data_IF_385279563392
#
_entry.id   IF_385279563392
#
_cell.length_a   1.000
_cell.length_b   1.000
_cell.length_c   1.000
_cell.angle_alpha   90.00
_cell.angle_beta   90.00
_cell.angle_gamma   90.00
#
_symmetry.space_group_name_H-M   'P 1'
#
loop_
_entity.id
_entity.type
_entity.pdbx_description
1 polymer ?
#
# COMPACT_ATOMS: atom_id res chain seq x y z
N UNK A 1 9.50 25.97 -26.31
CA UNK A 1 9.14 24.53 -25.94
C UNK A 1 8.38 24.94 -24.44
N UNK A 2 7.08 24.52 -24.80
CA UNK A 2 5.89 24.65 -23.73
C UNK A 2 6.16 23.22 -22.59
N UNK A 3 6.60 23.50 -21.16
CA UNK A 3 6.45 22.96 -20.13
C UNK A 3 4.83 22.15 -19.91
N UNK A 4 4.67 21.23 -19.82
CA UNK A 4 3.18 20.48 -19.42
C UNK A 4 3.28 20.40 -18.04
N UNK A 5 2.15 20.27 -17.26
CA UNK A 5 1.77 20.07 -15.73
C UNK A 5 1.80 18.82 -15.66
N UNK A 6 1.89 18.90 -14.56
CA UNK A 6 1.68 17.23 -13.62
C UNK A 6 0.81 16.55 -13.35
N UNK A 7 -0.07 15.02 -13.27
CA UNK A 7 -1.24 14.98 -13.18
C UNK A 7 -1.67 13.89 -12.39
N UNK A 8 -2.22 14.01 -11.16
CA UNK A 8 -2.80 13.52 -10.33
C UNK A 8 -3.27 11.90 -10.36
N UNK A 9 -2.59 11.10 -9.61
CA UNK A 9 -3.31 9.50 -9.82
C UNK A 9 -5.10 9.28 -9.91
N UNK A 10 -5.16 8.19 -10.37
CA UNK A 10 -6.47 7.59 -10.65
C UNK A 10 -6.98 7.46 -9.45
N UNK A 11 -8.35 7.36 -9.32
CA UNK A 11 -9.29 6.86 -7.91
C UNK A 11 -9.41 5.70 -7.97
N UNK A 12 -9.26 4.99 -6.85
CA UNK A 12 -9.53 3.37 -7.22
C UNK A 12 -10.99 3.15 -6.17
N UNK A 13 -11.49 3.95 -6.36
CA UNK A 13 -13.11 4.14 -5.53
C UNK A 13 -14.10 3.75 -6.30
N UNK A 14 -13.76 3.44 -7.92
CA UNK A 14 -14.74 3.39 -9.21
C UNK A 14 -15.59 1.34 -8.77
N UNK A 15 -14.23 0.78 -8.31
CA UNK A 15 -14.65 -0.44 -8.44
C UNK A 15 -15.10 -0.97 -6.73
N UNK A 16 -15.40 -0.26 -5.98
CA UNK A 16 -15.99 -1.07 -4.80
C UNK A 16 -17.64 -0.69 -4.60
N UNK A 17 -18.53 -0.43 -5.70
CA UNK A 17 -19.33 -0.74 -5.63
C UNK A 17 -20.00 -1.76 -6.13
N UNK A 18 -20.48 -2.52 -5.15
CA UNK A 18 -20.97 -3.67 -5.69
C UNK A 18 -21.82 -4.85 -4.52
N UNK A 19 -23.50 -4.25 -5.10
CA UNK A 19 -24.67 -5.17 -4.59
C UNK A 19 -24.63 -5.73 -3.08
N UNK A 20 -25.25 -4.60 -2.05
CA UNK A 20 -26.28 -5.22 -1.45
C UNK A 20 -26.81 -6.51 -1.39
N UNK A 21 -26.69 -7.94 -1.15
CA UNK A 21 -27.61 -8.71 -1.19
C UNK A 21 -28.16 -8.59 -0.20
N UNK A 22 -29.56 -8.65 0.07
CA UNK A 22 -31.06 -9.21 0.36
C UNK A 22 -31.58 -10.34 0.61
N UNK A 23 -30.68 -10.83 2.23
CA UNK A 23 -31.26 -12.36 2.17
C UNK A 23 -33.05 -12.01 3.20
N UNK A 24 -33.91 -12.39 2.07
CA UNK A 24 -35.37 -12.93 2.67
C UNK A 24 -34.85 -14.17 2.81
N UNK A 25 -35.82 -14.55 4.09
CA UNK A 25 -35.73 -15.98 4.56
C UNK A 25 -36.25 -16.20 5.93
N UNK A 26 -37.74 -15.99 6.08
CA UNK A 26 -38.52 -16.46 7.50
C UNK A 26 -38.25 -17.40 7.68
N UNK A 27 -38.47 -17.60 9.56
CA UNK A 27 -38.21 -18.66 10.56
C UNK A 27 -38.88 -18.81 11.29
N UNK A 28 -40.05 -18.66 12.00
CA UNK A 28 -40.74 -18.63 13.02
C UNK A 28 -40.42 -19.43 14.48
N UNK A 29 -40.40 -19.11 15.50
CA UNK A 29 -39.89 -19.74 16.55
C UNK A 29 -40.25 -19.24 18.63
N UNK A 30 -41.06 -19.46 18.82
CA UNK A 30 -41.25 -18.40 19.96
C UNK A 30 -40.61 -19.05 21.48
N UNK A 31 -40.62 -18.46 22.22
CA UNK A 31 -41.11 -18.55 23.74
C UNK A 31 -40.27 -17.92 24.87
N UNK A 32 -41.27 -17.82 25.72
CA UNK A 32 -40.63 -16.42 26.90
C UNK A 32 -39.34 -16.86 28.13
N UNK A 33 -38.61 -15.77 28.28
CA UNK A 33 -39.28 -15.41 30.30
C UNK A 33 -38.49 -14.05 30.41
N UNK A 34 -39.25 -13.62 31.05
CA UNK A 34 -38.87 -12.59 32.27
C UNK A 34 -37.64 -12.10 32.64
N UNK A 35 -37.63 -10.56 32.71
CA UNK A 35 -36.47 -10.12 33.70
C UNK A 35 -36.15 -8.92 33.77
N UNK A 36 -37.46 -7.89 34.33
CA UNK A 36 -37.23 -6.58 34.66
C UNK A 36 -35.87 -5.36 34.73
N UNK A 37 -36.18 -4.32 34.55
CA UNK A 37 -36.15 -3.35 35.31
C UNK A 37 -34.68 -2.20 34.87
N UNK A 38 -35.67 -0.92 33.98
CA UNK A 38 -35.10 -0.09 34.46
C UNK A 38 -35.34 1.28 33.14
N UNK A 39 -36.52 1.32 32.89
CA UNK A 39 -37.24 2.48 31.70
C UNK A 39 -36.67 4.02 32.52
N UNK A 40 -35.86 4.89 32.15
CA UNK A 40 -35.48 6.42 32.05
C UNK A 40 -36.33 7.12 30.71
N UNK A 41 -37.14 7.88 30.95
CA UNK A 41 -37.63 8.46 29.43
C UNK A 41 -37.37 10.28 29.71
N UNK A 42 -37.13 10.60 28.54
CA UNK A 42 -37.57 12.47 28.47
C UNK A 42 -36.91 12.67 27.00
N UNK A 43 -37.44 12.53 25.67
CA UNK A 43 -38.18 13.56 25.24
C UNK A 43 -37.13 14.65 24.67
N UNK A 44 -37.00 14.96 22.95
CA UNK A 44 -36.69 16.12 22.52
C UNK A 44 -37.46 15.62 20.84
N UNK A 45 -39.05 16.47 20.50
CA UNK A 45 -39.46 16.14 19.14
C UNK A 45 -38.58 15.65 17.56
N UNK A 46 -39.37 15.67 17.27
CA UNK A 46 -39.89 15.40 15.77
C UNK A 46 -39.91 16.85 15.57
N UNK A 47 -39.59 17.48 14.44
CA UNK A 47 -40.20 18.21 13.33
C UNK A 47 -39.03 19.07 12.56
N UNK A 48 -38.43 18.99 11.29
CA UNK A 48 -38.29 19.81 10.20
C UNK A 48 -37.29 19.26 9.37
N UNK A 49 -37.62 19.37 8.23
CA UNK A 49 -37.27 18.66 6.77
C UNK A 49 -35.87 19.50 6.32
N UNK A 50 -34.87 18.71 6.42
CA UNK A 50 -33.63 19.39 5.19
C UNK A 50 -32.97 18.24 4.57
N UNK A 51 -32.39 18.92 3.70
CA UNK A 51 -31.91 17.93 2.46
C UNK A 51 -30.58 17.06 2.91
N UNK A 52 -30.22 16.13 2.41
CA UNK A 52 -28.71 15.49 2.45
C UNK A 52 -27.91 16.03 1.30
N UNK A 53 -27.24 17.13 1.61
CA UNK A 53 -26.32 18.02 0.62
C UNK A 53 -25.37 18.34 1.27
N UNK A 54 -24.72 18.05 2.07
CA UNK A 54 -23.47 19.14 2.63
C UNK A 54 -22.33 17.85 3.19
N UNK A 55 -21.03 17.09 2.13
CA UNK A 55 -19.77 17.04 3.36
C UNK A 55 -18.78 16.93 2.20
N UNK A 56 -18.76 17.42 0.91
CA UNK A 56 -17.85 17.66 0.47
C UNK A 56 -17.83 19.31 -0.29
N UNK A 57 -18.23 20.29 0.44
CA UNK A 57 -17.37 22.34 -0.05
C UNK A 57 -16.79 22.61 1.12
N UNK A 58 -16.61 21.25 2.32
CA UNK A 58 -15.66 21.86 3.17
C UNK A 58 -14.12 22.09 2.57
N UNK A 59 -14.12 21.19 1.51
CA UNK A 59 -12.56 21.03 0.79
C UNK A 59 -12.14 22.13 -0.30
N UNK A 60 -13.58 22.87 -0.58
CA UNK A 60 -12.84 23.76 -2.01
C UNK A 60 -12.90 23.13 -2.84
N UNK A 61 -13.24 22.75 -3.55
CA UNK A 61 -13.28 21.80 -4.59
C UNK A 61 -14.91 22.41 -5.42
N UNK A 62 -14.78 23.25 -6.30
CA UNK A 62 -15.64 23.77 -7.26
C UNK A 62 -15.02 22.99 -8.85
N UNK A 63 -16.34 22.23 -9.29
CA UNK A 63 -15.89 21.85 -10.47
C UNK A 63 -16.36 22.70 -11.73
N UNK A 64 -15.72 23.31 -12.48
CA UNK A 64 -15.71 23.95 -13.59
C UNK A 64 -13.97 24.25 -14.34
N UNK A 65 -13.70 23.72 -15.36
CA UNK A 65 -13.31 24.21 -16.62
C UNK A 65 -12.76 22.64 -17.10
N UNK A 66 -13.24 22.31 -18.40
CA UNK A 66 -12.92 21.13 -19.45
C UNK A 66 -11.35 21.09 -19.61
N UNK A 67 -10.61 20.26 -18.98
CA UNK A 67 -8.46 20.00 -19.19
C UNK A 67 -9.15 19.21 -20.08
N UNK A 68 -8.33 18.93 -20.93
CA UNK A 68 -8.11 18.20 -21.92
C UNK A 68 -7.47 16.94 -21.16
N UNK A 69 -8.09 16.19 -21.28
CA UNK A 69 -8.14 14.51 -21.03
C UNK A 69 -6.85 13.84 -21.90
N UNK A 70 -5.58 13.72 -20.68
CA UNK A 70 -4.45 12.83 -20.95
C UNK A 70 -4.94 11.57 -20.38
N UNK A 71 -5.21 10.53 -21.25
CA UNK A 71 -5.48 9.04 -20.59
C UNK A 71 -4.41 7.95 -20.20
N UNK A 72 -4.43 8.42 -18.64
CA UNK A 72 -3.49 6.89 -18.14
C UNK A 72 -4.34 5.95 -18.12
N UNK A 73 -5.03 5.83 -18.75
CA UNK A 73 -5.67 4.18 -19.36
C UNK A 73 -4.90 4.29 -20.79
N UNK A 74 -4.15 4.93 -21.13
CA UNK A 74 -3.58 3.99 -22.68
C UNK A 74 -1.81 3.65 -22.10
N UNK A 75 -1.08 3.69 -20.64
CA UNK A 75 0.02 3.21 -20.57
C UNK A 75 -0.39 1.81 -19.88
N UNK A 76 0.61 0.78 -20.10
CA UNK A 76 0.27 -0.32 -19.81
C UNK A 76 2.00 -0.13 -18.75
N UNK A 77 1.45 -0.45 -17.53
CA UNK A 77 1.77 -0.44 -16.09
C UNK A 77 3.39 -1.68 -16.41
N UNK A 78 2.41 -2.93 -16.82
CA UNK A 78 2.88 -4.68 -17.06
C UNK A 78 3.88 -4.49 -18.20
N UNK A 79 4.41 -3.60 -18.91
CA UNK A 79 5.29 -3.84 -19.86
C UNK A 79 6.48 -2.96 -19.06
N UNK A 80 8.28 -3.67 -19.48
CA UNK A 80 9.25 -3.09 -19.05
C UNK A 80 9.42 -1.84 -20.25
N UNK A 81 9.44 -0.39 -19.02
CA UNK A 81 9.88 0.70 -20.24
C UNK A 81 11.13 1.21 -19.52
N UNK A 82 12.11 1.23 -20.67
CA UNK A 82 13.76 1.77 -20.10
C UNK A 82 13.77 3.28 -19.93
N UNK A 83 12.58 4.41 -20.00
CA UNK A 83 12.80 5.38 -19.26
C UNK A 83 11.81 5.84 -18.19
N UNK A 84 10.89 4.72 -17.91
CA UNK A 84 9.89 4.75 -16.57
C UNK A 84 10.01 3.49 -15.92
N UNK A 85 9.44 4.00 -14.69
CA UNK A 85 9.22 3.03 -13.70
C UNK A 85 7.97 2.06 -13.94
N UNK A 86 7.84 0.46 -13.88
CA UNK A 86 7.27 -0.26 -14.01
C UNK A 86 7.15 -1.03 -13.11
N UNK A 87 5.83 -2.09 -13.10
CA UNK A 87 5.72 -3.67 -12.18
C UNK A 87 5.25 -4.26 -12.50
N UNK A 88 5.09 -5.57 -12.17
CA UNK A 88 4.23 -6.88 -12.68
C UNK A 88 4.53 -7.33 -11.53
N UNK A 89 3.13 -8.17 -11.64
CA UNK A 89 2.65 -9.21 -10.60
C UNK A 89 1.99 -10.47 -11.61
N UNK A 90 2.94 -11.45 -10.40
CA UNK A 90 2.65 -12.85 -11.14
C UNK A 90 2.32 -13.85 -10.18
N UNK A 91 1.52 -14.39 -10.41
CA UNK A 91 1.07 -15.54 -9.42
C UNK A 91 1.86 -16.54 -9.69
N UNK A 92 2.79 -17.35 -8.86
CA UNK A 92 3.69 -18.69 -8.45
C UNK A 92 3.15 -19.78 -8.17
N UNK A 93 1.77 -19.55 -7.43
CA UNK A 93 0.90 -20.45 -7.40
C UNK A 93 0.16 -21.69 -8.03
N UNK A 94 -0.09 -23.24 -8.26
CA UNK A 94 -0.22 -23.54 -8.64
C UNK A 94 -2.07 -23.17 -9.14
N UNK A 95 -2.47 -23.96 -10.07
CA UNK A 95 -3.58 -23.92 -11.05
C UNK A 95 -4.56 -25.11 -10.23
N UNK A 96 -5.52 -25.31 -9.45
CA UNK A 96 -6.15 -26.01 -9.56
C UNK A 96 -6.76 -26.87 -10.48
N UNK A 97 -6.70 -28.28 -10.66
CA UNK A 97 -6.62 -28.99 -11.83
C UNK A 97 -8.00 -29.10 -12.53
N UNK A 98 -9.11 -28.99 -11.45
CA UNK A 98 -10.61 -28.69 -11.53
C UNK A 98 -11.20 -27.41 -12.07
N UNK A 99 -11.00 -26.85 -11.27
CA UNK A 99 -11.71 -25.36 -11.85
C UNK A 99 -10.93 -24.17 -12.36
N UNK A 100 -9.13 -24.79 -12.41
CA UNK A 100 -8.24 -23.60 -13.18
C UNK A 100 -8.32 -22.44 -12.06
N UNK A 101 -8.73 -22.60 -11.27
CA UNK A 101 -8.35 -21.37 -10.06
C UNK A 101 -6.71 -21.62 -9.29
N UNK A 102 -6.22 -20.33 -9.28
CA UNK A 102 -5.00 -20.32 -8.90
C UNK A 102 -4.99 -20.53 -7.07
N UNK A 103 -4.38 -21.26 -6.68
CA UNK A 103 -3.92 -21.25 -5.00
C UNK A 103 -4.18 -20.35 -4.49
N UNK A 104 -4.47 -19.59 -3.61
CA UNK A 104 -3.82 -18.44 -2.73
C UNK A 104 -4.79 -17.36 -3.42
N UNK A 105 -5.93 -17.50 -4.60
CA UNK A 105 -6.88 -16.40 -4.71
C UNK A 105 -7.67 -16.08 -3.62
N UNK A 106 -7.92 -14.41 -3.55
CA UNK A 106 -7.22 -13.60 -5.00
C UNK A 106 -5.73 -12.88 -4.37
N UNK A 107 -4.97 -12.64 -5.01
CA UNK A 107 -3.56 -12.19 -4.92
C UNK A 107 -3.97 -11.20 -3.96
N UNK A 108 -3.20 -11.48 -3.10
CA UNK A 108 -3.09 -10.46 -1.97
C UNK A 108 -1.69 -9.70 -1.98
N UNK A 109 -1.21 -8.94 -2.90
CA UNK A 109 0.13 -8.81 -3.09
C UNK A 109 -0.14 -7.65 -4.14
N UNK A 110 0.19 -6.57 -3.38
CA UNK A 110 -0.20 -5.06 -3.98
C UNK A 110 1.05 -4.27 -3.71
N UNK A 111 1.37 -3.48 -5.08
CA UNK A 111 2.80 -2.74 -5.16
C UNK A 111 1.87 -1.10 -5.31
N UNK A 112 2.75 -0.37 -5.56
CA UNK A 112 2.53 1.48 -6.55
C UNK A 112 3.57 1.80 -6.27
N UNK A 113 3.37 2.50 -7.02
CA UNK A 113 4.57 3.53 -7.60
C UNK A 113 4.51 5.07 -8.10
N UNK A 114 4.98 5.90 -7.13
CA UNK A 114 5.06 7.46 -7.81
C UNK A 114 6.74 7.75 -8.18
N UNK A 115 6.53 8.15 -9.75
CA UNK A 115 7.81 8.35 -10.07
C UNK A 115 7.62 9.81 -10.64
N UNK A 116 8.84 10.79 -10.48
CA UNK A 116 8.84 12.37 -10.56
C UNK A 116 10.28 12.08 -11.74
N UNK A 117 10.64 13.59 -12.06
CA UNK A 117 12.09 13.79 -12.58
C UNK A 117 13.40 13.72 -11.57
N UNK A 118 12.59 14.30 -10.19
CA UNK A 118 13.57 14.42 -8.86
C UNK A 118 14.02 13.26 -7.87
N UNK A 119 12.61 12.60 -7.85
CA UNK A 119 12.31 11.72 -6.61
C UNK A 119 11.60 10.47 -7.08
N UNK A 120 11.60 9.24 -6.51
CA UNK A 120 10.54 8.08 -6.84
C UNK A 120 10.63 7.83 -5.05
N UNK A 121 8.73 6.84 -4.99
CA UNK A 121 8.39 6.26 -4.27
C UNK A 121 7.92 4.96 -5.22
N UNK A 122 8.33 4.16 -4.28
CA UNK A 122 8.00 2.85 -4.72
C UNK A 122 7.80 1.75 -3.26
N UNK A 123 6.84 1.28 -3.08
CA UNK A 123 5.97 0.33 -2.05
C UNK A 123 5.05 -0.94 -2.57
N UNK A 124 5.58 -1.68 -1.84
CA UNK A 124 5.25 -3.25 -2.21
C UNK A 124 4.55 -3.70 -0.83
N UNK A 125 3.43 -4.64 -0.87
CA UNK A 125 2.95 -4.83 0.58
C UNK A 125 2.32 -6.36 -0.10
N UNK A 126 2.72 -7.66 0.76
CA UNK A 126 1.95 -9.19 0.71
C UNK A 126 1.28 -9.03 1.52
N UNK A 127 0.08 -9.52 1.36
CA UNK A 127 -0.61 -9.77 2.74
C UNK A 127 -0.42 -10.98 3.38
N UNK A 128 -0.95 -11.37 4.61
CA UNK A 128 -0.18 -12.77 5.41
C UNK A 128 -1.71 -13.40 5.21
N UNK A 129 -1.26 -14.50 4.46
CA UNK A 129 -1.90 -15.74 4.27
C UNK A 129 -2.68 -15.72 3.02
N UNK A 130 -4.08 -15.50 2.94
CA UNK A 130 -4.56 -15.69 1.80
C UNK A 130 -6.32 -14.91 1.94
N UNK A 131 -6.92 -14.56 0.68
CA UNK A 131 -8.20 -14.41 1.03
C UNK A 131 -8.38 -12.41 0.70
N UNK A 132 -9.75 -12.34 0.93
CA UNK A 132 -10.20 -10.86 1.27
C UNK A 132 -9.45 -9.64 2.11
N UNK A 133 -9.89 -10.56 3.21
CA UNK A 133 -8.78 -9.73 4.53
C UNK A 133 -7.43 -9.15 4.37
N UNK A 134 -6.47 -10.26 3.24
CA UNK A 134 -5.63 -10.17 3.55
C UNK A 134 -4.94 -8.74 1.94
N UNK A 135 -5.82 -9.18 1.42
CA UNK A 135 -5.78 -8.50 0.01
C UNK A 135 -6.16 -6.77 0.27
N UNK A 136 -7.11 -6.83 0.90
CA UNK A 136 -7.35 -5.32 1.88
C UNK A 136 -6.86 -4.47 2.30
N UNK A 137 -6.09 -5.66 3.12
CA UNK A 137 -4.90 -4.98 3.90
C UNK A 137 -3.90 -4.39 3.52
N UNK A 138 -3.04 -5.45 2.18
CA UNK A 138 -2.19 -4.79 1.55
C UNK A 138 -2.28 -3.58 0.61
N UNK A 139 -3.85 -3.38 0.00
CA UNK A 139 -4.58 -2.32 -0.35
C UNK A 139 -4.21 -0.89 0.57
N UNK A 140 -4.77 -1.19 1.20
CA UNK A 140 -4.47 -0.23 2.36
C UNK A 140 -3.36 0.30 2.95
N UNK A 141 -2.82 -0.32 2.97
CA UNK A 141 -0.93 -0.61 3.29
C UNK A 141 -0.41 0.39 2.22
N UNK A 142 -0.66 0.09 0.96
CA UNK A 142 0.17 0.38 -0.28
C UNK A 142 -0.77 2.11 -0.03
N UNK A 143 -1.73 1.77 0.28
CA UNK A 143 -2.57 3.43 -0.18
C UNK A 143 -2.41 4.57 0.81
N UNK A 144 -2.29 4.22 2.13
CA UNK A 144 -2.36 5.12 3.03
C UNK A 144 -0.36 5.70 3.47
N UNK A 145 0.35 4.43 2.96
CA UNK A 145 1.80 4.99 2.78
C UNK A 145 2.20 5.91 1.85
N UNK A 146 1.34 5.56 0.77
CA UNK A 146 2.10 6.67 -0.57
C UNK A 146 1.57 7.60 -0.48
N UNK A 147 0.23 7.94 -0.32
CA UNK A 147 -0.33 9.38 0.13
C UNK A 147 0.02 10.00 1.40
N UNK A 148 0.74 9.22 2.60
CA UNK A 148 1.39 10.29 3.64
C UNK A 148 2.89 10.47 2.65
N UNK A 149 3.48 9.81 2.34
CA UNK A 149 4.88 10.47 1.67
C UNK A 149 4.26 11.08 0.62
N UNK A 150 3.62 10.74 -0.31
CA UNK A 150 3.44 11.84 -1.66
C UNK A 150 3.42 13.48 -0.74
N UNK A 151 2.13 13.25 0.24
CA UNK A 151 1.55 14.38 0.47
C UNK A 151 3.04 15.39 1.24
N UNK A 152 3.87 14.86 1.65
CA UNK A 152 5.13 15.71 2.23
C UNK A 152 6.02 16.26 1.22
N UNK A 153 6.45 15.04 0.09
CA UNK A 153 7.39 15.61 -0.62
C UNK A 153 6.10 16.60 -1.83
N UNK A 154 5.03 16.70 -2.09
CA UNK A 154 4.44 17.90 -2.44
C UNK A 154 4.49 19.19 -1.52
N UNK A 155 4.66 18.86 -0.16
CA UNK A 155 4.93 20.46 0.32
C UNK A 155 6.67 20.99 0.64
N UNK A 156 7.51 19.68 0.11
CA UNK A 156 8.65 20.16 0.21
C UNK A 156 9.32 19.86 1.90
N UNK A 157 9.24 19.09 2.55
CA UNK A 157 8.88 19.08 3.93
C UNK A 157 10.19 18.13 4.33
N UNK A 158 11.20 18.00 3.57
CA UNK A 158 12.32 17.09 3.71
C UNK A 158 13.91 18.09 3.52
N UNK A 159 14.57 18.36 5.06
CA UNK A 159 15.92 18.52 4.64
C UNK A 159 16.62 17.70 5.05
N UNK A 160 16.71 17.31 5.56
CA UNK A 160 16.98 15.41 6.26
C UNK A 160 16.99 14.32 5.76
N UNK A 161 17.78 13.25 5.81
CA UNK A 161 17.24 11.82 6.00
C UNK A 161 16.41 11.29 6.87
N UNK A 162 16.52 11.86 8.28
CA UNK A 162 16.02 12.39 9.47
C UNK A 162 14.53 12.01 9.34
N UNK A 163 14.14 13.25 8.63
CA UNK A 163 13.07 14.24 8.35
C UNK A 163 12.20 12.76 7.33
N UNK A 164 13.20 11.89 6.41
CA UNK A 164 12.45 11.29 5.81
C UNK A 164 11.86 9.69 6.52
N UNK A 165 12.93 9.43 7.02
CA UNK A 165 12.67 8.47 7.39
C UNK A 165 11.45 8.67 8.86
N UNK A 166 11.49 10.03 9.70
CA UNK A 166 10.09 10.03 10.39
C UNK A 166 8.98 10.41 9.54
N UNK A 167 8.75 10.67 8.39
CA UNK A 167 7.89 10.74 7.51
C UNK A 167 7.48 9.06 7.15
N UNK A 168 8.18 8.26 6.89
CA UNK A 168 7.99 6.90 5.99
C UNK A 168 7.85 6.27 7.43
N UNK A 169 8.40 6.21 8.64
CA UNK A 169 7.39 5.57 9.64
C UNK A 169 6.34 6.30 9.97
N UNK A 170 5.78 7.40 9.74
CA UNK A 170 4.06 7.91 9.97
C UNK A 170 3.81 7.46 8.62
N UNK A 171 4.38 7.03 7.74
CA UNK A 171 3.30 6.16 6.37
C UNK A 171 2.99 4.97 7.42
N UNK A 172 3.48 4.42 7.99
CA UNK A 172 3.89 2.79 8.22
C UNK A 172 2.37 2.75 9.15
N UNK A 173 2.04 4.02 9.83
CA UNK A 173 0.79 4.08 10.41
C UNK A 173 -0.04 4.51 9.80
N UNK A 174 -0.20 5.20 9.04
CA UNK A 174 -1.06 5.76 8.12
C UNK A 174 -1.55 4.34 7.25
N UNK A 175 -1.07 3.59 7.00
CA UNK A 175 -1.20 2.31 6.52
C UNK A 175 -1.61 1.43 7.44
N UNK A 176 -1.39 1.43 8.32
CA UNK A 176 -2.57 0.85 9.82
C UNK A 176 -3.62 1.16 9.99
N UNK A 177 -3.60 2.67 10.28
CA UNK A 177 -4.79 3.20 10.71
C UNK A 177 -6.32 2.95 9.52
N UNK A 178 -5.59 2.71 8.31
CA UNK A 178 -6.87 2.60 7.10
C UNK A 178 -6.54 1.24 6.94
N UNK A 179 -6.00 0.50 7.62
CA UNK A 179 -6.35 -1.43 6.98
C UNK A 179 -7.04 -1.08 8.49
N UNK A 180 -7.30 -0.70 9.54
CA UNK A 180 -8.02 -0.77 10.66
C UNK A 180 -9.53 -0.19 10.20
N UNK A 181 -9.12 0.66 9.58
CA UNK A 181 -10.85 1.53 9.41
C UNK A 181 -11.66 0.55 8.19
N UNK A 182 -11.18 0.42 7.48
CA UNK A 182 -11.46 -0.75 6.24
C UNK A 182 -11.55 -2.07 6.61
N UNK A 183 -11.49 -2.38 7.89
CA UNK A 183 -11.32 -4.16 8.49
C UNK A 183 -10.55 -5.07 7.53
N UNK A 184 -9.12 -4.62 7.48
CA UNK A 184 -8.17 -5.62 6.81
C UNK A 184 -7.59 -6.73 7.44
N UNK A 185 -7.01 -7.96 7.08
CA UNK A 185 -6.33 -8.45 8.07
C UNK A 185 -4.78 -8.05 8.20
N UNK A 186 -4.11 -8.74 7.52
CA UNK A 186 -2.48 -8.69 8.06
C UNK A 186 -2.01 -8.39 6.67
N UNK A 187 -0.59 -7.51 6.83
CA UNK A 187 0.42 -7.56 5.37
C UNK A 187 1.46 -7.00 5.96
N UNK A 188 2.64 -7.25 5.07
CA UNK A 188 3.86 -6.98 4.95
C UNK A 188 3.65 -5.42 4.36
N UNK A 189 4.77 -4.45 4.58
CA UNK A 189 4.69 -3.12 3.42
C UNK A 189 6.37 -2.73 3.78
N UNK A 190 6.93 -2.94 2.45
CA UNK A 190 8.00 -1.80 2.36
C UNK A 190 7.49 -0.77 1.81
N UNK A 191 8.54 0.22 1.87
CA UNK A 191 8.53 1.34 1.06
C UNK A 191 9.64 2.31 1.23
N UNK A 192 10.24 2.63 -0.23
CA UNK A 192 11.15 2.93 -0.62
C UNK A 192 11.35 4.21 -1.21
N UNK A 193 11.96 5.10 -0.73
CA UNK A 193 11.87 6.38 -1.32
C UNK A 193 13.07 7.16 -1.62
N UNK A 194 13.61 7.15 -3.04
CA UNK A 194 14.51 8.12 -3.63
C UNK A 194 14.78 9.09 -3.82
N UNK A 195 15.16 10.08 -3.78
CA UNK A 195 15.39 11.57 -3.49
C UNK A 195 16.91 12.06 -3.52
N UNK A 196 17.01 13.36 -3.90
CA UNK A 196 18.19 14.00 -4.80
C UNK A 196 19.15 14.45 -3.13
N UNK A 197 20.17 14.42 -3.37
CA UNK A 197 21.44 14.83 -2.11
C UNK A 197 22.04 15.91 -2.76
N UNK A 198 21.51 16.83 -1.89
CA UNK A 198 22.00 18.79 -1.48
C UNK A 198 23.36 18.45 -2.00
N UNK A 199 23.61 19.58 -3.32
CA UNK A 199 25.16 19.14 -3.75
C UNK A 199 25.72 18.46 -4.15
N UNK A 200 24.86 17.07 -4.41
CA UNK A 200 25.92 15.98 -5.20
C UNK A 200 24.87 15.35 -6.33
N UNK A 201 25.80 14.43 -7.21
CA UNK A 201 24.70 13.94 -8.09
C UNK A 201 24.38 12.86 -7.92
N UNK A 202 24.29 12.58 -6.52
CA UNK A 202 23.93 10.95 -6.52
C UNK A 202 22.51 11.41 -5.15
N UNK A 203 21.97 9.96 -5.43
CA UNK A 203 20.54 10.35 -4.81
C UNK A 203 21.18 9.43 -3.55
N UNK A 204 20.05 9.65 -2.10
CA UNK A 204 19.72 8.72 -1.10
C UNK A 204 18.73 7.72 -1.60
N UNK A 205 18.82 6.19 -1.31
CA UNK A 205 17.74 5.12 -1.24
C UNK A 205 17.43 5.60 0.45
N UNK A 206 16.51 4.90 1.13
CA UNK A 206 15.82 5.40 2.40
C UNK A 206 14.65 4.48 1.92
N UNK A 207 15.08 3.44 2.92
CA UNK A 207 13.87 2.23 2.65
C UNK A 207 13.32 2.07 3.97
N UNK A 208 11.72 1.65 4.16
CA UNK A 208 11.30 1.76 5.80
C UNK A 208 10.67 0.10 5.47
N UNK A 209 10.85 -0.91 6.29
CA UNK A 209 10.64 -2.21 5.92
C UNK A 209 10.02 -3.20 7.37
N UNK A 210 8.56 -3.29 7.10
CA UNK A 210 8.05 -4.38 8.12
C UNK A 210 7.65 -5.92 7.51
N UNK A 211 8.22 -7.24 8.02
CA UNK A 211 7.88 -8.37 7.33
C UNK A 211 9.17 -8.47 6.31
N UNK A 212 8.87 -9.65 5.38
CA UNK A 212 9.99 -10.53 4.43
C UNK A 212 10.17 -9.73 2.97
N UNK A 213 9.02 -8.81 2.60
CA UNK A 213 9.50 -7.83 1.92
C UNK A 213 10.74 -7.01 1.50
N UNK A 214 11.56 -7.69 0.52
CA UNK A 214 12.86 -6.83 0.17
C UNK A 214 13.12 -6.01 -0.89
N UNK A 215 13.63 -5.41 -0.68
CA UNK A 215 14.26 -3.80 -1.26
C UNK A 215 15.83 -4.39 -1.92
N UNK A 216 16.18 -4.15 -3.71
CA UNK A 216 17.72 -4.32 -4.20
C UNK A 216 17.64 -3.14 -4.60
N UNK A 217 19.14 -2.68 -4.87
CA UNK A 217 19.89 -2.16 -5.46
C UNK A 217 20.92 -2.94 -6.56
N UNK A 218 20.38 -2.60 -8.13
CA UNK A 218 21.31 -3.35 -9.21
C UNK A 218 22.13 -1.99 -9.74
N UNK A 219 23.65 -2.17 -9.63
CA UNK A 219 24.37 -1.14 -10.59
C UNK A 219 25.26 -2.05 -11.06
N UNK A 220 25.67 -1.73 -12.57
CA UNK A 220 26.64 -2.34 -13.41
C UNK A 220 28.03 -2.75 -12.74
N UNK A 221 28.50 -1.82 -11.72
CA UNK A 221 29.85 -2.25 -11.23
C UNK A 221 29.94 -3.21 -10.02
N UNK A 222 28.73 -3.17 -9.25
CA UNK A 222 28.73 -3.63 -7.89
C UNK A 222 27.38 -4.73 -7.54
N UNK A 223 27.32 -4.83 -9.37
CA UNK A 223 26.15 -5.94 -9.11
C UNK A 223 24.92 -5.54 -7.72
N UNK A 224 23.93 -6.82 -7.21
CA UNK A 224 22.83 -6.69 -7.05
C UNK A 224 23.12 -6.87 -5.25
N UNK A 225 22.78 -5.51 -4.52
CA UNK A 225 23.04 -5.51 -3.07
C UNK A 225 21.31 -4.97 -2.50
N UNK A 226 21.29 -5.95 -1.81
CA UNK A 226 20.44 -5.83 -0.87
C UNK A 226 20.69 -4.97 0.23
N UNK A 227 19.10 -4.14 0.52
CA UNK A 227 19.16 -3.01 1.10
C UNK A 227 18.50 -3.38 2.32
N UNK A 228 17.50 -4.27 2.43
CA UNK A 228 16.50 -4.50 3.55
C UNK A 228 17.29 -6.05 4.74
N UNK A 229 18.75 -5.90 4.50
CA UNK A 229 19.23 -7.19 5.32
C UNK A 229 19.30 -7.25 6.61
N UNK A 230 18.59 -5.96 7.18
CA UNK A 230 18.66 -6.19 8.20
C UNK A 230 17.04 -6.63 9.14
N UNK A 231 16.14 -6.41 8.40
CA UNK A 231 14.43 -7.17 8.59
C UNK A 231 14.87 -8.60 8.73
N UNK A 232 15.81 -9.37 8.44
CA UNK A 232 15.49 -11.06 8.64
C UNK A 232 16.86 -11.53 8.98
N UNK A 233 16.80 -12.80 9.68
CA UNK A 233 17.75 -13.57 9.57
C UNK A 233 18.63 -14.59 8.37
N UNK A 234 19.74 -13.54 8.13
CA UNK A 234 20.57 -14.59 6.59
C UNK A 234 20.98 -15.99 7.28
N UNK A 235 21.21 -16.14 8.68
CA UNK A 235 21.76 -17.67 8.73
C UNK A 235 20.36 -18.53 8.86
N UNK A 236 19.26 -18.62 9.24
CA UNK A 236 18.32 -18.93 9.27
C UNK A 236 17.30 -19.43 7.80
N UNK A 237 16.60 -20.32 7.87
CA UNK A 237 15.87 -20.66 6.69
C UNK A 237 14.66 -20.00 7.03
N UNK A 238 14.44 -19.32 5.83
CA UNK A 238 12.87 -18.63 6.06
C UNK A 238 11.67 -19.66 6.01
N UNK A 239 10.97 -18.99 7.19
CA UNK A 239 9.27 -19.68 6.83
C UNK A 239 8.43 -18.70 6.12
N UNK A 240 7.72 -19.19 4.96
CA UNK A 240 7.05 -18.62 4.70
C UNK A 240 5.78 -18.44 4.84
N UNK A 241 5.70 -18.88 6.16
CA UNK A 241 4.31 -18.58 6.83
C UNK A 241 4.46 -17.23 7.87
N UNK A 242 5.79 -16.70 8.31
CA UNK A 242 6.21 -15.92 9.37
C UNK A 242 6.83 -15.00 8.72
N UNK A 243 6.16 -13.89 8.01
CA UNK A 243 7.01 -13.01 7.97
C UNK A 243 7.45 -11.91 8.47
N UNK A 244 8.08 -12.94 9.88
CA UNK A 244 8.03 -11.68 11.08
C UNK A 244 7.46 -10.60 11.84
N UNK A 245 7.37 -9.28 11.35
CA UNK A 245 6.65 -8.42 11.24
C UNK A 245 5.10 -8.22 10.64
N UNK A 246 4.38 -7.61 10.58
CA UNK A 246 2.60 -7.49 9.79
C UNK A 246 2.26 -5.81 10.58
N UNK A 247 2.03 -5.10 9.38
CA UNK A 247 0.65 -4.76 9.80
C UNK A 247 -0.81 -5.28 9.85
N UNK A 248 -1.62 -4.66 10.62
CA UNK A 248 -2.88 -4.77 10.53
C UNK A 248 -3.41 -5.11 12.27
N UNK A 249 -4.60 -6.09 12.56
CA UNK A 249 -4.79 -5.89 13.69
C UNK A 249 -4.32 -7.36 14.08
N UNK A 250 -2.63 -7.68 14.77
CA UNK A 250 -2.23 -9.02 15.08
C UNK A 250 -2.64 -9.33 16.52
N UNK A 251 -3.06 -8.36 17.55
CA UNK A 251 -3.44 -8.41 18.61
C UNK A 251 -4.77 -7.82 19.13
N UNK A 252 -5.40 -7.38 17.50
CA UNK A 252 -7.00 -7.18 18.16
C UNK A 252 -6.83 -5.13 17.59
N UNK A 253 -5.45 -4.94 17.29
CA UNK A 253 -5.62 -3.48 17.00
C UNK A 253 -4.38 -3.08 16.52
N UNK A 254 -3.22 -3.51 17.73
CA UNK A 254 -1.71 -3.02 17.49
C UNK A 254 -0.87 -4.22 16.49
N UNK A 255 -0.25 -3.86 15.15
CA UNK A 255 0.82 -3.96 14.19
C UNK A 255 2.05 -4.74 14.90
N UNK A 256 2.71 -5.88 14.69
CA UNK A 256 3.48 -6.66 14.99
C UNK A 256 4.96 -6.20 14.13
N UNK A 257 5.57 -5.13 14.85
CA UNK A 257 6.86 -4.14 13.97
C UNK A 257 8.18 -4.74 14.97
N UNK A 258 8.17 -6.30 14.98
CA UNK A 258 9.78 -6.74 16.08
C UNK A 258 10.91 -6.79 14.73
N UNK A 259 10.48 -7.08 13.66
CA UNK A 259 11.46 -6.72 12.12
C UNK A 259 11.31 -5.17 11.31
N UNK A 260 10.78 -4.02 12.26
CA UNK A 260 10.41 -2.89 11.64
C UNK A 260 11.93 -2.27 11.28
N UNK A 261 12.44 -2.14 10.34
CA UNK A 261 13.83 -1.48 9.82
C UNK A 261 13.81 -0.23 8.85
N UNK A 262 14.38 0.38 9.41
CA UNK A 262 14.89 1.82 8.59
C UNK A 262 16.15 1.72 7.85
N UNK A 263 16.63 1.57 6.79
CA UNK A 263 18.13 1.64 6.15
C UNK A 263 18.03 2.20 5.00
N UNK A 264 19.41 2.49 4.19
CA UNK A 264 19.77 3.92 3.38
C UNK A 264 20.71 3.27 2.83
N UNK A 265 21.12 3.34 1.45
CA UNK A 265 22.02 3.70 0.58
C UNK A 265 22.09 4.69 -0.30
N UNK A 266 23.18 4.85 -1.00
CA UNK A 266 23.52 5.95 -2.23
C UNK A 266 23.31 5.01 -3.26
N UNK A 267 22.81 5.37 -4.40
CA UNK A 267 22.67 5.48 -5.73
C UNK A 267 22.77 6.35 -6.66
N UNK A 268 23.07 6.30 -8.01
CA UNK A 268 23.44 7.13 -8.49
C UNK A 268 22.61 6.73 -10.44
N UNK A 269 22.20 7.79 -11.12
CA UNK A 269 21.59 7.85 -11.91
C UNK A 269 22.04 5.94 -13.32
N UNK A 270 20.93 5.34 -13.32
CA UNK A 270 21.24 4.61 -13.63
C UNK A 270 21.58 3.15 -13.08
N UNK A 271 21.14 3.56 -11.78
CA UNK A 271 21.05 2.06 -10.66
C UNK A 271 19.85 1.63 -11.08
N UNK A 272 19.47 0.52 -10.73
CA UNK A 272 18.06 0.13 -10.77
C UNK A 272 17.79 -0.24 -9.26
N UNK A 273 16.73 0.09 -9.11
CA UNK A 273 15.54 0.21 -7.47
C UNK A 273 14.38 -1.07 -7.83
N UNK A 274 14.61 -1.51 -6.97
CA UNK A 274 13.68 -2.56 -6.99
C UNK A 274 12.88 -3.52 -5.64
N UNK A 275 11.65 -3.85 -5.81
CA UNK A 275 11.13 -3.92 -4.15
C UNK A 275 10.44 -5.54 -4.98
N UNK A 276 10.67 -6.74 -4.25
CA UNK A 276 10.23 -7.82 -4.38
C UNK A 276 9.86 -8.91 -3.32
N UNK A 277 8.27 -9.63 -3.64
CA UNK A 277 8.36 -10.31 -2.32
C UNK A 277 9.24 -11.29 -2.33
N UNK A 278 9.25 -12.49 -1.38
CA UNK A 278 9.94 -13.25 -0.70
C UNK A 278 10.16 -14.20 -1.44
N UNK A 279 8.67 -15.07 -2.75
CA UNK A 279 8.21 -15.64 -2.92
C UNK A 279 9.33 -15.72 -4.39
N UNK A 280 10.28 -14.93 -4.42
CA UNK A 280 11.50 -14.30 -6.11
C UNK A 280 12.38 -14.23 -5.10
N UNK A 281 13.27 -15.35 -5.36
CA UNK A 281 14.83 -15.56 -5.21
C UNK A 281 14.99 -14.93 -6.31
N UNK A 282 15.56 -13.94 -6.64
CA UNK A 282 16.75 -13.66 -7.87
C UNK A 282 17.57 -14.54 -8.08
N UNK A 283 17.40 -16.06 -8.78
CA UNK A 283 18.38 -17.11 -8.55
C UNK A 283 18.95 -16.65 -9.98
N UNK A 284 20.31 -15.59 -9.75
CA UNK A 284 21.93 -15.46 -10.82
C UNK A 284 21.20 -15.53 -11.99
N UNK A 285 19.83 -15.35 -12.67
CA UNK A 285 19.74 -15.74 -14.32
C UNK A 285 18.41 -14.96 -14.49
N UNK A 286 18.95 -14.14 -15.54
CA UNK A 286 18.19 -12.91 -15.95
C UNK A 286 17.92 -11.61 -15.26
N UNK A 287 19.39 -11.02 -15.14
CA UNK A 287 19.12 -9.69 -15.73
C UNK A 287 20.14 -9.64 -17.49
N UNK A 288 18.94 -8.91 -17.86
CA UNK A 288 19.17 -8.52 -19.72
C UNK A 288 18.49 -6.62 -19.66
#
# INVERSE_FOLDING_TARGET
MRQQPIVRMANLDDELSLSSYEEDGDGEGEDDDEGDGRTARLNISADAGMNPSHSMEALGFHPTDLAPCCSTDTFDWTTCNPLRSFGASTSLYEKHPVTGMNAGTPIADVFGIISRENNAIIALADGVNWGEGARLAARCAIRGALDHVNAAVEKDSFETTTDVFHCMLGAFHAGHSLILQEGGALTTLCVAFVAPIKNSDNYALCVANVGDSLCFVYNHVSGVREVTLASHDIAQMRDMRDAGGALGPVDGRNPQLHNLTCSMTFVQEGDIVNCTKNKVRLSHTDCI
#
